data_IF_973495202533
#
_entry.id   IF_973495202533
#
_cell.length_a   1.000
_cell.length_b   1.000
_cell.length_c   1.000
_cell.angle_alpha   90.00
_cell.angle_beta   90.00
_cell.angle_gamma   90.00
#
_symmetry.space_group_name_H-M   'P 1'
#
loop_
_entity.id
_entity.type
_entity.pdbx_description
1 polymer ?
#
# COMPACT_ATOMS: atom_id res chain seq x y z
N UNK A 1 23.47 -2.58 -8.96
CA UNK A 1 21.80 -2.65 -8.87
C UNK A 1 21.36 -2.53 -7.80
N UNK A 2 20.32 -1.22 -8.14
CA UNK A 2 19.73 -0.64 -6.92
C UNK A 2 19.14 -1.65 -6.72
N UNK A 3 18.45 -2.71 -5.36
CA UNK A 3 16.94 -3.01 -5.52
C UNK A 3 15.92 -2.37 -5.53
N UNK A 4 15.08 -2.87 -6.48
CA UNK A 4 13.95 -1.64 -6.32
C UNK A 4 12.59 -2.41 -5.06
N UNK A 5 12.43 -0.76 -4.40
CA UNK A 5 11.88 -1.43 -2.81
C UNK A 5 10.72 -1.53 -3.13
N UNK A 6 9.60 -2.36 -2.21
CA UNK A 6 8.21 -2.24 -2.61
C UNK A 6 7.87 -2.27 -1.26
N UNK A 7 6.35 -2.23 -1.33
CA UNK A 7 5.45 -2.22 0.05
C UNK A 7 4.32 -3.36 0.04
N UNK A 8 4.20 -4.42 1.25
CA UNK A 8 3.65 -5.64 0.71
C UNK A 8 2.47 -5.46 1.81
N UNK A 9 1.27 -4.88 1.69
CA UNK A 9 0.24 -5.16 2.96
C UNK A 9 -0.80 -6.39 2.86
N UNK A 10 -1.27 -6.84 3.97
CA UNK A 10 -1.65 -8.40 3.57
C UNK A 10 -3.03 -8.06 4.48
N UNK A 11 -4.01 -8.62 3.81
CA UNK A 11 -5.20 -8.25 4.84
C UNK A 11 -5.29 -9.51 5.57
N UNK A 12 -5.88 -9.13 6.92
CA UNK A 12 -5.98 -9.99 7.97
C UNK A 12 -7.13 -10.41 8.22
N UNK A 13 -8.55 -10.04 7.87
CA UNK A 13 -9.92 -10.15 8.12
C UNK A 13 -10.42 -8.99 8.32
N UNK A 14 -11.70 -9.25 8.39
CA UNK A 14 -12.56 -8.28 8.27
C UNK A 14 -13.29 -8.07 6.75
N UNK A 15 -14.17 -7.06 6.67
CA UNK A 15 -14.82 -7.22 5.36
C UNK A 15 -13.85 -6.96 3.98
N UNK A 16 -14.51 -6.96 3.26
CA UNK A 16 -13.90 -7.25 1.81
C UNK A 16 -13.51 -6.07 1.12
N UNK A 17 -12.94 -4.84 0.82
CA UNK A 17 -12.83 -3.73 0.08
C UNK A 17 -12.59 -3.70 -1.30
N UNK A 18 -13.25 -3.10 -2.01
CA UNK A 18 -13.10 -3.09 -3.67
C UNK A 18 -11.89 -2.68 -3.88
N UNK A 19 -11.34 -2.89 -4.93
CA UNK A 19 -9.53 -1.90 -4.67
C UNK A 19 -9.71 -0.91 -5.38
N UNK A 20 -10.66 -0.62 -6.22
CA UNK A 20 -11.24 1.10 -6.76
C UNK A 20 -11.46 1.91 -5.65
N UNK A 21 -11.64 1.42 -4.79
CA UNK A 21 -12.16 2.05 -2.95
C UNK A 21 -10.38 2.26 -2.39
N UNK A 22 -9.64 1.53 -3.02
CA UNK A 22 -7.91 1.79 -2.11
C UNK A 22 -7.15 3.01 -2.21
N UNK A 23 -6.68 3.26 -1.69
CA UNK A 23 -5.17 4.20 -1.82
C UNK A 23 -4.17 3.86 -1.03
N UNK A 24 -3.25 4.27 -1.42
CA UNK A 24 -1.72 4.06 -0.29
C UNK A 24 -1.02 5.40 -0.68
N UNK A 25 -0.48 5.69 0.45
CA UNK A 25 0.13 7.35 0.30
C UNK A 25 1.42 6.58 1.18
N UNK A 26 2.91 6.94 0.73
CA UNK A 26 3.75 6.75 1.37
C UNK A 26 3.92 8.08 1.57
N UNK A 27 4.79 8.90 2.64
CA UNK A 27 5.59 10.05 3.13
C UNK A 27 6.39 10.25 4.04
N UNK A 28 7.27 10.73 4.01
CA UNK A 28 7.94 11.49 5.15
C UNK A 28 7.99 12.90 5.15
N UNK A 29 9.08 13.48 5.83
CA UNK A 29 9.30 15.33 5.62
C UNK A 29 9.37 15.66 3.99
N UNK A 30 10.01 14.88 3.51
CA UNK A 30 10.94 15.56 1.89
C UNK A 30 9.67 14.72 0.80
N UNK A 31 9.05 13.74 1.23
CA UNK A 31 8.40 13.03 0.41
C UNK A 31 7.37 12.52 0.11
N UNK A 32 6.37 12.62 -0.64
CA UNK A 32 4.95 12.37 -0.32
C UNK A 32 4.17 11.78 -1.39
N UNK A 33 4.15 10.40 -1.76
CA UNK A 33 3.39 9.76 -2.72
C UNK A 33 2.17 8.74 -2.63
N UNK A 34 1.29 9.54 -3.44
CA UNK A 34 -0.20 8.68 -3.58
C UNK A 34 -0.53 7.72 -4.72
N UNK A 35 -0.88 6.59 -4.32
CA UNK A 35 -0.62 5.11 -5.24
C UNK A 35 -2.46 4.93 -5.10
N UNK A 36 -2.86 4.75 -6.34
CA UNK A 36 -4.46 4.49 -6.40
C UNK A 36 -4.42 2.93 -7.48
N UNK A 37 -5.13 2.34 -7.76
CA UNK A 37 -5.35 0.69 -8.39
C UNK A 37 -4.63 0.66 -9.72
N UNK A 38 -4.02 1.92 -10.81
CA UNK A 38 -3.66 1.27 -11.65
C UNK A 38 -2.01 0.89 -11.28
N UNK A 39 -1.45 1.19 -10.21
CA UNK A 39 -0.26 0.90 -10.20
C UNK A 39 0.09 -0.62 -8.54
N UNK A 40 -1.23 -1.04 -8.59
CA UNK A 40 -0.86 -2.18 -7.60
C UNK A 40 -1.04 -3.45 -8.45
N UNK A 41 0.28 -4.25 -7.71
CA UNK A 41 0.37 -5.72 -8.00
C UNK A 41 -0.91 -6.52 -6.43
N UNK A 42 -1.70 -7.07 -6.98
CA UNK A 42 -2.62 -7.93 -6.61
C UNK A 42 -2.51 -9.37 -6.45
N UNK A 43 -2.34 -10.08 -5.07
CA UNK A 43 -2.33 -11.42 -5.00
C UNK A 43 -3.16 -12.07 -4.26
N UNK A 44 -3.98 -12.97 -4.82
CA UNK A 44 -4.56 -13.17 -5.99
C UNK A 44 -5.30 -12.28 -6.70
N UNK A 45 -4.93 -12.18 -8.25
CA UNK A 45 -5.44 -11.12 -8.98
C UNK A 45 -6.94 -10.95 -8.75
N UNK A 46 -7.60 -10.04 -7.85
CA UNK A 46 -9.14 -10.18 -7.73
C UNK A 46 -9.37 -8.43 -7.79
N UNK A 47 -10.88 -8.08 -7.94
CA UNK A 47 -10.78 -6.53 -7.68
C UNK A 47 -11.50 -6.12 -6.54
N UNK A 48 -11.35 -7.52 -5.07
CA UNK A 48 -11.37 -7.12 -3.86
C UNK A 48 -9.96 -7.51 -3.09
N UNK A 49 -9.87 -6.39 -1.98
CA UNK A 49 -9.00 -6.47 -0.88
C UNK A 49 -9.69 -7.35 -0.09
N UNK A 50 -8.97 -8.90 0.36
CA UNK A 50 -9.99 -9.59 1.28
C UNK A 50 -8.87 -10.49 1.71
N UNK A 51 -9.28 -11.35 2.86
CA UNK A 51 -8.46 -12.45 3.48
C UNK A 51 -8.06 -13.26 2.43
N UNK A 52 -5.98 -12.91 2.94
CA UNK A 52 -5.47 -14.17 1.83
C UNK A 52 -4.89 -12.84 1.01
N UNK A 53 -5.30 -12.02 0.78
CA UNK A 53 -4.73 -10.91 -0.56
C UNK A 53 -3.64 -10.09 -0.02
N UNK A 54 -2.82 -9.90 -1.04
CA UNK A 54 -1.90 -9.25 -0.89
C UNK A 54 -1.82 -8.15 -2.05
N UNK A 55 -1.23 -6.92 -1.06
CA UNK A 55 -1.55 -5.62 -2.22
C UNK A 55 0.23 -4.95 -2.22
N UNK A 56 0.82 -4.79 -3.60
CA UNK A 56 2.13 -4.63 -3.11
C UNK A 56 2.20 -3.20 -4.32
N UNK A 57 2.95 -2.58 -3.72
CA UNK A 57 3.26 -1.12 -4.74
C UNK A 57 5.44 -0.86 -5.01
N UNK A 58 5.52 -0.95 -5.97
CA UNK A 58 6.78 -0.27 -6.51
C UNK A 58 6.70 1.41 -6.36
N UNK A 59 7.44 2.12 -5.91
CA UNK A 59 7.00 3.14 -5.30
C UNK A 59 7.86 4.57 -6.38
N UNK A 60 9.35 3.53 -7.22
CA UNK A 60 9.98 4.33 -8.34
C UNK A 60 11.02 5.07 -8.11
N UNK A 61 10.76 5.62 -6.23
CA UNK A 61 12.22 5.93 -5.62
C UNK A 61 12.46 5.19 -4.24
N UNK A 62 13.70 5.30 -3.88
CA UNK A 62 14.22 4.69 -2.71
C UNK A 62 13.39 4.90 -1.67
N UNK A 63 13.27 4.03 -0.83
CA UNK A 63 12.49 3.93 0.55
C UNK A 63 13.53 4.40 1.71
N UNK A 64 13.54 5.63 3.13
CA UNK A 64 14.99 5.82 3.66
C UNK A 64 14.55 5.23 5.05
N UNK A 65 13.43 4.55 5.16
CA UNK A 65 12.97 3.97 6.52
C UNK A 65 12.19 4.91 7.39
N UNK A 66 12.01 5.85 7.06
CA UNK A 66 11.16 6.88 8.08
C UNK A 66 9.95 7.87 7.46
N UNK A 67 9.27 6.28 6.46
CA UNK A 67 8.41 6.73 5.52
C UNK A 67 6.99 6.45 6.90
N UNK A 68 5.81 7.15 6.50
CA UNK A 68 4.75 6.36 7.16
C UNK A 68 4.10 5.39 6.34
N UNK A 69 3.39 4.62 5.83
CA UNK A 69 2.40 3.95 4.78
C UNK A 69 1.10 4.06 5.51
N UNK A 70 0.41 4.84 4.83
CA UNK A 70 -0.90 4.21 4.83
C UNK A 70 -1.50 3.58 3.36
N UNK A 71 -2.94 2.28 4.36
CA UNK A 71 -3.43 2.11 3.24
C UNK A 71 -5.54 2.70 3.29
N UNK A 72 -6.12 3.28 3.06
CA UNK A 72 -7.13 3.89 3.55
C UNK A 72 -8.13 4.33 2.37
N UNK A 73 -9.55 4.07 2.12
CA UNK A 73 -10.49 4.24 1.31
C UNK A 73 -10.73 5.87 1.78
N UNK A 74 -11.73 6.66 1.19
CA UNK A 74 -12.45 7.87 1.26
C UNK A 74 -12.91 7.77 2.25
N UNK A 75 -13.35 6.84 3.20
CA UNK A 75 -14.21 6.68 4.29
C UNK A 75 -13.11 7.00 5.67
N UNK A 76 -12.21 6.01 5.97
CA UNK A 76 -11.16 5.52 6.50
C UNK A 76 -10.21 5.22 6.14
N UNK A 77 -9.22 5.11 7.45
CA UNK A 77 -8.01 4.44 7.36
C UNK A 77 -8.26 2.76 7.64
N UNK A 78 -7.36 1.93 6.84
CA UNK A 78 -8.02 0.51 7.15
C UNK A 78 -6.23 0.40 7.59
N UNK A 79 -5.44 0.67 7.21
CA UNK A 79 -3.82 0.57 7.78
C UNK A 79 -3.26 2.10 8.10
N UNK A 80 -2.27 1.56 9.18
CA UNK A 80 -1.08 2.51 8.97
C UNK A 80 0.02 1.90 9.57
N UNK A 81 0.78 2.41 9.29
CA UNK A 81 2.72 1.98 9.83
C UNK A 81 3.74 2.42 9.21
N UNK A 82 4.95 2.56 10.47
CA UNK A 82 5.60 3.33 9.79
C UNK A 82 7.10 2.00 8.95
N UNK A 83 7.73 2.33 7.75
CA UNK A 83 8.76 1.36 7.63
C UNK A 83 9.71 1.75 8.36
N UNK A 84 10.50 0.36 8.87
CA UNK A 84 11.26 0.50 9.47
C UNK A 84 12.63 -0.24 9.30
N UNK A 85 14.06 0.47 8.93
CA UNK A 85 14.95 -0.33 8.39
C UNK A 85 15.30 -1.45 8.73
#
# INVERSE_FOLDING_TARGET
>A
AHSSDSVSLYHKGGDWIQVSELSVRIRNQTHDQLFRRDVFILDPNTQTFDLGANLTIVPGTPLFGDEEVLLFTHRAVIFSGRVKP
#
